data_IF_622471930515
#
_entry.id   IF_622471930515
#
_cell.length_a   1.000
_cell.length_b   1.000
_cell.length_c   1.000
_cell.angle_alpha   90.00
_cell.angle_beta   90.00
_cell.angle_gamma   90.00
#
_symmetry.space_group_name_H-M   'P 1'
#
loop_
_entity.id
_entity.type
_entity.pdbx_description
1 polymer ?
#
# COMPACT_ATOMS: atom_id res chain seq x y z
N UNK A 1 30.79 6.09 -5.14
CA UNK A 1 31.55 7.80 -5.02
C UNK A 1 30.28 8.22 -3.59
N UNK A 2 31.27 9.38 -3.00
CA UNK A 2 30.55 10.32 -1.83
C UNK A 2 29.57 11.05 -2.49
N UNK A 3 28.54 11.64 -2.91
CA UNK A 3 27.84 12.23 -3.11
C UNK A 3 27.41 13.68 -1.87
N UNK A 4 27.55 14.99 -2.79
CA UNK A 4 27.36 15.53 -2.08
C UNK A 4 25.91 15.92 -1.21
N UNK A 5 24.76 15.22 -2.18
CA UNK A 5 23.20 15.30 -2.18
C UNK A 5 23.20 15.17 -0.51
N UNK A 6 21.51 15.89 0.11
CA UNK A 6 21.24 15.41 1.20
C UNK A 6 20.93 14.37 0.74
N UNK A 7 21.00 13.63 2.27
CA UNK A 7 20.66 11.75 2.20
C UNK A 7 19.52 12.17 3.08
N UNK A 8 18.59 10.57 2.61
CA UNK A 8 17.66 10.12 3.53
C UNK A 8 17.87 8.63 4.00
N UNK A 9 17.60 7.98 4.81
CA UNK A 9 17.54 6.67 5.14
C UNK A 9 16.27 6.20 5.77
N UNK A 10 15.52 5.16 4.89
CA UNK A 10 14.34 4.62 5.33
C UNK A 10 15.07 3.33 5.87
N UNK A 11 14.57 3.02 7.03
CA UNK A 11 15.07 1.65 8.31
C UNK A 11 13.04 0.87 8.41
N UNK A 12 13.57 -0.12 8.00
CA UNK A 12 12.24 -1.04 7.67
C UNK A 12 12.71 -2.67 7.66
N UNK A 13 12.01 -3.49 8.18
CA UNK A 13 12.35 -4.64 8.00
C UNK A 13 10.61 -5.26 7.37
N UNK A 14 11.06 -6.91 6.97
CA UNK A 14 10.22 -7.26 5.56
C UNK A 14 10.47 -8.51 5.45
N UNK A 15 9.65 -9.45 5.74
CA UNK A 15 9.46 -11.07 5.06
C UNK A 15 8.68 -11.61 3.91
N UNK A 16 8.11 -10.58 3.31
CA UNK A 16 7.89 -10.86 2.27
C UNK A 16 7.42 -9.72 1.37
N UNK A 17 7.46 -9.86 -0.03
CA UNK A 17 7.49 -8.22 -0.46
C UNK A 17 5.81 -8.01 -0.98
N UNK A 18 5.28 -6.94 0.05
CA UNK A 18 4.16 -6.11 -0.10
C UNK A 18 3.90 -4.85 -0.28
N UNK A 19 3.49 -3.90 0.15
CA UNK A 19 2.72 -2.70 0.18
C UNK A 19 3.87 -2.06 0.56
N UNK A 20 4.16 -1.87 1.47
CA UNK A 20 5.47 -1.53 2.72
C UNK A 20 6.56 -1.20 1.95
N UNK A 21 6.55 -2.66 1.10
CA UNK A 21 8.47 -2.69 0.60
C UNK A 21 8.03 -2.13 -0.58
N UNK A 22 7.18 -1.84 -1.15
CA UNK A 22 6.51 -1.17 -2.59
C UNK A 22 6.49 0.36 -2.65
N UNK A 23 6.38 1.02 -1.55
CA UNK A 23 6.31 2.33 -0.59
C UNK A 23 7.40 2.83 -1.00
N UNK A 24 8.40 1.90 0.12
CA UNK A 24 9.47 2.34 0.27
C UNK A 24 10.91 2.13 -1.07
N UNK A 25 10.12 1.28 -1.78
CA UNK A 25 10.94 1.54 -3.33
C UNK A 25 10.83 2.15 -4.40
N UNK A 26 9.21 2.67 -4.39
CA UNK A 26 8.49 4.03 -5.19
C UNK A 26 9.11 5.21 -4.27
N UNK A 27 9.07 5.22 -2.92
CA UNK A 27 9.49 6.27 -2.46
C UNK A 27 11.22 6.97 -2.23
N UNK A 28 11.96 5.62 -2.80
CA UNK A 28 13.67 5.69 -2.92
C UNK A 28 13.65 6.45 -4.48
N UNK A 29 12.99 5.62 -5.33
CA UNK A 29 12.89 6.37 -6.46
C UNK A 29 12.90 7.87 -7.32
N UNK A 30 11.71 7.96 -6.15
CA UNK A 30 11.37 9.81 -6.66
C UNK A 30 12.08 10.50 -5.31
N UNK A 31 12.76 9.71 -4.54
CA UNK A 31 13.71 10.79 -3.93
C UNK A 31 14.98 11.30 -4.72
N UNK A 32 15.14 9.91 -5.19
CA UNK A 32 16.52 10.16 -6.53
C UNK A 32 15.78 11.51 -7.62
N UNK A 33 14.85 11.20 -8.10
CA UNK A 33 14.58 12.12 -8.99
C UNK A 33 14.50 13.70 -8.18
N UNK A 34 13.77 13.85 -7.30
CA UNK A 34 14.51 14.74 -6.60
C UNK A 34 15.63 15.63 -5.71
N UNK A 35 16.60 15.03 -6.87
CA UNK A 35 18.09 15.11 -6.56
C UNK A 35 18.50 14.35 -4.68
N UNK A 36 17.60 13.98 -3.44
CA UNK A 36 18.26 13.40 -2.89
C UNK A 36 18.33 11.97 -2.69
N UNK A 37 19.53 11.77 -2.21
CA UNK A 37 20.24 10.23 -2.09
C UNK A 37 18.99 9.67 -1.16
N UNK A 38 18.44 8.12 -1.84
CA UNK A 38 18.27 7.33 -0.42
C UNK A 38 18.77 5.91 -0.16
N UNK A 39 18.75 5.85 0.78
CA UNK A 39 18.96 4.78 1.61
C UNK A 39 18.18 3.85 1.96
N UNK A 40 18.45 2.68 2.59
CA UNK A 40 17.82 1.79 2.65
C UNK A 40 18.70 1.16 3.89
N UNK A 41 18.04 0.75 4.80
CA UNK A 41 18.55 0.21 6.15
C UNK A 41 17.88 -1.12 6.17
N UNK A 42 17.81 -2.19 6.47
CA UNK A 42 17.27 -3.69 6.47
C UNK A 42 18.00 -4.47 7.18
N UNK A 43 17.41 -5.22 8.21
CA UNK A 43 18.18 -6.40 8.86
C UNK A 43 17.56 -7.96 8.38
N UNK A 44 17.11 -7.83 6.54
CA UNK A 44 16.92 -9.40 5.95
C UNK A 44 17.89 -9.28 4.94
N UNK A 45 17.94 -10.67 5.38
CA UNK A 45 19.07 -11.45 4.75
C UNK A 45 18.46 -12.31 3.06
N UNK A 46 17.63 -11.50 2.74
CA UNK A 46 16.93 -11.52 1.23
C UNK A 46 17.94 -11.35 0.54
N UNK A 47 18.62 -11.73 -0.26
CA UNK A 47 19.19 -11.23 -1.46
C UNK A 47 18.31 -10.95 -2.43
N UNK A 48 17.38 -10.96 -2.57
CA UNK A 48 15.93 -10.87 -3.77
C UNK A 48 15.61 -9.42 -3.24
N UNK A 49 15.73 -9.14 -2.23
CA UNK A 49 15.33 -7.91 -1.57
C UNK A 49 16.45 -7.01 -1.51
N UNK A 50 17.33 -7.33 -1.01
CA UNK A 50 18.37 -6.10 -0.91
C UNK A 50 18.72 -5.94 -2.79
N UNK A 51 18.89 -6.95 -3.57
CA UNK A 51 19.03 -6.83 -5.00
C UNK A 51 17.92 -5.74 -5.83
N UNK A 52 17.07 -5.90 -5.43
CA UNK A 52 16.22 -5.06 -5.74
C UNK A 52 15.70 -3.58 -5.22
N UNK A 53 16.00 -3.40 -4.43
CA UNK A 53 16.46 -1.99 -3.42
C UNK A 53 17.46 -1.39 -4.18
N UNK A 54 18.34 -1.98 -4.16
CA UNK A 54 19.66 -2.01 -4.95
C UNK A 54 20.05 -1.49 -6.46
N UNK A 55 18.74 -1.71 -6.93
CA UNK A 55 18.36 -0.54 -8.25
C UNK A 55 17.63 0.56 -7.73
N UNK A 56 17.22 0.86 -6.92
CA UNK A 56 17.03 2.56 -6.54
C UNK A 56 17.36 3.59 -5.23
N UNK A 57 18.38 2.56 -4.18
CA UNK A 57 18.95 3.34 -3.10
C UNK A 57 20.09 2.81 -3.06
N UNK A 58 21.31 2.87 -2.03
CA UNK A 58 21.95 2.75 -1.66
C UNK A 58 21.41 1.67 -0.08
N UNK A 59 22.01 0.34 -0.37
CA UNK A 59 21.18 -0.61 1.13
C UNK A 59 22.38 -0.86 1.43
N UNK A 60 22.15 -0.57 2.76
CA UNK A 60 22.81 -1.18 4.03
C UNK A 60 22.20 -1.86 5.06
N UNK A 61 23.09 -3.70 4.82
CA UNK A 61 22.30 -4.65 5.20
C UNK A 61 23.15 -5.19 6.79
N UNK A 62 22.46 -5.01 7.95
CA UNK A 62 23.39 -5.09 9.96
C UNK A 62 22.23 -6.34 10.33
N UNK A 63 23.20 -7.36 10.81
CA UNK A 63 22.61 -8.16 11.63
C UNK A 63 22.23 -7.38 12.89
N UNK A 64 20.81 -7.08 13.64
CA UNK A 64 20.73 -6.23 14.40
C UNK A 64 20.36 -7.42 15.78
N UNK A 65 19.93 -8.32 15.27
CA UNK A 65 19.53 -9.91 16.59
C UNK A 65 20.81 -9.92 16.94
N UNK A 66 20.40 -9.95 18.94
CA UNK A 66 21.18 -10.56 19.76
C UNK A 66 22.36 -9.99 19.84
N UNK A 67 23.10 -9.24 21.06
CA UNK A 67 24.38 -9.00 20.98
C UNK A 67 25.96 -8.37 20.73
N UNK A 68 25.44 -8.23 19.27
CA UNK A 68 25.93 -7.81 18.51
C UNK A 68 25.80 -6.31 18.22
N UNK A 69 24.62 -5.75 18.82
CA UNK A 69 24.19 -4.69 18.10
C UNK A 69 24.81 -3.33 18.52
N UNK A 70 25.63 -3.23 19.88
CA UNK A 70 26.57 -1.40 19.63
C UNK A 70 27.46 -1.41 18.74
N UNK A 71 28.06 -2.54 18.16
CA UNK A 71 29.19 -2.41 17.22
C UNK A 71 28.49 -2.17 15.96
N UNK A 72 27.40 -2.71 15.31
CA UNK A 72 26.99 -1.90 14.11
C UNK A 72 26.19 -0.94 14.29
N UNK A 73 25.78 -0.46 15.50
CA UNK A 73 25.34 0.90 16.18
C UNK A 73 26.14 1.80 15.66
N UNK A 74 27.36 1.97 15.58
CA UNK A 74 28.65 2.74 15.71
C UNK A 74 28.65 3.09 14.11
N UNK A 75 28.65 1.82 13.30
CA UNK A 75 28.99 1.93 12.03
C UNK A 75 27.80 2.29 10.89
N UNK A 76 26.34 2.21 11.72
CA UNK A 76 25.68 2.60 10.81
C UNK A 76 25.62 4.22 11.28
N UNK A 77 26.18 4.67 12.37
CA UNK A 77 26.31 6.17 12.42
C UNK A 77 27.23 6.79 11.99
N UNK A 78 28.48 6.05 11.77
CA UNK A 78 29.69 6.82 10.59
C UNK A 78 28.95 6.44 9.83
N UNK A 79 28.16 5.58 8.67
CA UNK A 79 27.86 6.29 7.21
C UNK A 79 26.93 6.83 7.60
N UNK A 80 26.06 7.04 8.23
CA UNK A 80 24.87 8.01 8.40
C UNK A 80 25.64 9.90 8.22
N UNK A 81 26.66 9.92 8.71
CA UNK A 81 27.58 11.14 9.17
C UNK A 81 28.50 10.98 7.68
N UNK A 82 28.98 10.01 6.80
CA UNK A 82 29.65 9.82 5.77
C UNK A 82 29.03 10.21 4.94
N UNK A 83 27.46 10.06 4.60
CA UNK A 83 26.64 10.31 3.43
C UNK A 83 25.57 10.92 3.65
N UNK A 84 26.05 11.93 4.61
CA UNK A 84 25.37 12.99 5.05
C UNK A 84 23.53 13.34 5.33
N UNK A 85 23.05 12.36 5.65
CA UNK A 85 22.30 11.77 5.67
C UNK A 85 21.63 12.71 7.02
N UNK A 86 20.58 13.25 6.81
CA UNK A 86 19.95 14.14 8.06
C UNK A 86 18.55 13.56 8.48
N UNK A 87 17.96 13.31 7.71
CA UNK A 87 16.59 12.26 8.37
C UNK A 87 16.53 10.54 8.09
N UNK A 88 15.64 9.94 9.34
CA UNK A 88 15.81 8.76 9.04
C UNK A 88 14.30 8.58 8.98
N UNK A 89 13.72 7.96 8.07
CA UNK A 89 12.04 7.27 7.85
C UNK A 89 11.78 6.30 8.87
N UNK A 90 11.49 5.83 9.67
CA UNK A 90 11.31 4.51 10.67
C UNK A 90 9.88 3.99 10.22
N UNK A 91 9.93 3.07 9.27
CA UNK A 91 8.42 2.33 8.68
C UNK A 91 7.78 0.94 9.93
N UNK A 92 8.83 1.12 10.99
CA UNK A 92 9.00 -0.50 11.69
C UNK A 92 8.51 0.02 13.46
N UNK A 93 7.47 -0.27 14.24
CA UNK A 93 7.79 -0.15 15.28
C UNK A 93 9.12 -0.77 15.97
N UNK A 94 9.61 -1.93 15.14
CA UNK A 94 10.84 -3.16 15.94
C UNK A 94 12.05 -2.23 15.88
N UNK A 95 11.96 -1.10 14.89
CA UNK A 95 13.48 -0.63 14.79
C UNK A 95 13.26 1.11 15.27
N UNK A 96 12.56 1.62 15.67
CA UNK A 96 12.01 3.09 16.21
C UNK A 96 13.28 3.00 17.26
N UNK A 97 13.47 1.80 18.74
CA UNK A 97 14.07 2.46 19.18
C UNK A 97 16.14 2.64 18.37
N UNK A 98 16.40 1.57 17.56
CA UNK A 98 17.26 1.72 16.93
C UNK A 98 17.69 3.14 16.12
N UNK A 99 16.42 3.57 15.78
CA UNK A 99 16.50 4.69 14.88
C UNK A 99 16.93 6.25 15.76
N UNK A 100 15.86 6.07 17.28
CA UNK A 100 16.11 7.14 18.54
C UNK A 100 17.84 7.33 18.91
N UNK A 101 18.49 6.11 18.83
CA UNK A 101 19.85 5.90 18.93
C UNK A 101 20.60 6.17 18.03
N UNK A 102 20.32 6.23 16.55
CA UNK A 102 21.04 6.69 15.73
C UNK A 102 20.93 7.73 15.98
N UNK A 103 20.04 8.37 16.01
CA UNK A 103 19.80 10.08 15.73
C UNK A 103 20.71 10.91 17.33
N UNK A 104 20.65 10.44 18.26
CA UNK A 104 21.39 10.65 19.19
C UNK A 104 22.70 10.95 18.74
N UNK A 105 23.21 9.60 18.35
CA UNK A 105 24.60 9.94 18.09
C UNK A 105 25.15 10.67 16.38
N UNK A 106 24.29 10.95 15.64
CA UNK A 106 24.26 11.61 14.64
C UNK A 106 23.81 13.39 14.26
N UNK A 107 22.53 13.33 15.41
CA UNK A 107 21.98 14.49 15.00
C UNK A 107 20.63 14.37 13.84
N UNK A 108 20.54 13.29 13.60
CA UNK A 108 19.67 12.92 12.09
C UNK A 108 18.53 12.71 12.84
N UNK A 109 16.96 13.65 12.00
CA UNK A 109 15.90 14.09 12.44
C UNK A 109 15.56 12.49 11.88
N UNK A 110 14.91 11.75 12.97
CA UNK A 110 13.34 10.83 12.67
C UNK A 110 11.70 10.59 12.63
N UNK A 111 11.56 10.31 11.84
CA UNK A 111 10.61 10.63 11.27
C UNK A 111 9.95 8.97 11.49
N UNK A 112 8.65 9.08 12.29
CA UNK A 112 7.97 7.41 12.48
C UNK A 112 6.93 7.70 11.76
N UNK A 113 6.37 6.66 10.74
CA UNK A 113 5.43 6.02 9.42
C UNK A 113 4.55 5.06 10.57
N UNK A 114 3.18 5.46 10.36
CA UNK A 114 1.87 5.00 11.07
C UNK A 114 1.41 4.17 9.93
N UNK A 115 1.77 2.72 9.34
CA UNK A 115 0.78 2.01 8.15
C UNK A 115 -0.11 1.34 8.95
N UNK A 116 -0.84 1.55 10.14
CA UNK A 116 -1.57 0.28 9.61
C UNK A 116 -3.04 1.61 10.96
N UNK A 117 -4.00 0.79 11.20
CA UNK A 117 -5.49 1.38 11.72
C UNK A 117 -4.81 0.99 13.47
N UNK A 118 -4.06 1.52 14.07
CA UNK A 118 -3.98 0.59 15.43
C UNK A 118 -4.36 1.78 16.47
N UNK A 119 -4.95 1.87 17.40
CA UNK A 119 -4.74 2.37 18.83
C UNK A 119 -3.61 3.39 19.23
N UNK A 120 -3.31 4.05 19.51
CA UNK A 120 -2.09 4.80 19.90
C UNK A 120 -1.81 4.20 21.24
N UNK A 121 -0.64 3.41 21.33
CA UNK A 121 0.33 3.35 22.92
C UNK A 121 0.54 4.07 23.59
N UNK A 122 0.19 3.96 25.24
CA UNK A 122 0.23 5.06 26.01
C UNK A 122 0.99 4.84 26.95
N UNK A 123 1.54 3.56 27.50
CA UNK A 123 2.41 2.94 28.27
C UNK A 123 3.70 4.33 28.68
N UNK A 124 4.23 3.72 29.40
CA UNK A 124 6.00 4.11 29.88
C UNK A 124 6.80 4.34 28.55
N UNK A 125 6.58 3.11 28.08
CA UNK A 125 7.91 2.96 26.98
C UNK A 125 7.52 3.74 25.48
N UNK A 126 5.96 3.76 25.39
CA UNK A 126 5.75 4.57 24.02
C UNK A 126 5.30 6.07 24.14
N UNK A 127 5.04 6.84 25.47
CA UNK A 127 5.50 7.91 26.14
C UNK A 127 6.58 8.50 25.56
N UNK A 128 8.00 7.73 26.07
CA UNK A 128 9.13 8.13 25.99
C UNK A 128 9.49 7.72 24.26
N UNK A 129 9.52 7.26 23.57
CA UNK A 129 9.64 6.91 22.22
C UNK A 129 8.43 8.41 21.30
N UNK A 130 7.48 8.88 21.52
CA UNK A 130 6.56 10.03 21.32
C UNK A 130 7.42 11.59 21.82
N UNK A 131 8.10 11.47 22.62
CA UNK A 131 8.64 12.31 23.20
C UNK A 131 10.58 12.74 22.39
N UNK A 132 10.80 11.61 21.87
CA UNK A 132 12.22 11.25 21.55
C UNK A 132 12.03 11.65 19.91
N UNK A 133 11.20 11.53 19.15
CA UNK A 133 10.34 11.02 17.98
C UNK A 133 10.18 12.37 17.70
N UNK A 134 10.67 13.62 16.40
CA UNK A 134 10.50 14.61 15.34
C UNK A 134 8.98 14.35 15.19
N UNK A 135 8.63 13.84 14.44
CA UNK A 135 7.76 13.52 13.47
C UNK A 135 7.01 11.99 13.19
N UNK A 136 5.89 12.28 13.16
CA UNK A 136 4.62 10.99 13.43
C UNK A 136 3.91 11.48 12.02
N UNK A 137 3.87 10.37 10.85
CA UNK A 137 3.48 10.44 9.46
C UNK A 137 2.66 9.46 9.91
N UNK A 138 0.78 9.52 9.30
CA UNK A 138 -0.33 9.19 9.56
C UNK A 138 -0.50 9.29 8.30
N UNK A 139 -0.61 7.06 7.51
CA UNK A 139 -0.66 7.55 5.68
C UNK A 139 -2.15 7.89 5.49
N UNK A 140 -3.18 8.44 6.53
CA UNK A 140 -4.78 8.42 6.10
C UNK A 140 -4.99 9.04 7.47
N UNK A 141 -6.56 9.96 7.49
CA UNK A 141 -7.02 10.35 8.07
C UNK A 141 -7.31 9.76 9.33
N UNK A 142 -7.99 8.18 8.59
CA UNK A 142 -8.29 6.99 9.65
C UNK A 142 -6.74 6.37 10.43
N UNK A 143 -5.75 6.60 9.98
CA UNK A 143 -4.36 6.10 10.95
C UNK A 143 -4.02 7.42 11.92
N UNK A 144 -4.37 8.74 11.58
CA UNK A 144 -4.47 9.81 12.10
C UNK A 144 -4.97 9.52 13.35
N UNK A 145 -6.25 9.47 13.23
CA UNK A 145 -7.29 9.66 14.05
C UNK A 145 -7.67 8.59 15.32
N UNK A 146 -7.02 7.69 14.90
CA UNK A 146 -6.60 6.15 15.53
C UNK A 146 -5.22 6.53 16.51
N UNK A 147 -4.41 6.94 15.65
CA UNK A 147 -2.71 7.29 16.25
C UNK A 147 -2.25 8.74 17.12
N UNK A 148 -3.10 9.70 17.14
CA UNK A 148 -2.77 10.71 17.52
C UNK A 148 -3.01 11.00 19.03
N UNK A 149 -1.92 11.60 19.63
CA UNK A 149 -2.06 11.59 21.07
C UNK A 149 -2.19 13.21 21.71
N UNK A 150 -3.34 13.40 22.45
CA UNK A 150 -3.64 14.62 22.81
C UNK A 150 -2.40 15.08 23.76
N UNK A 151 -2.09 16.88 23.30
CA UNK A 151 -0.96 17.25 23.52
C UNK A 151 0.09 16.99 23.13
N UNK A 152 -0.31 16.13 21.77
CA UNK A 152 0.77 16.38 21.13
C UNK A 152 0.65 16.28 19.63
N UNK A 153 -0.42 16.64 19.22
CA UNK A 153 -0.75 16.89 18.02
C UNK A 153 -0.10 17.63 17.20
N UNK A 154 0.84 18.04 17.35
CA UNK A 154 1.98 19.05 16.38
C UNK A 154 2.79 18.46 16.19
N UNK A 155 3.14 16.96 16.16
CA UNK A 155 3.84 15.77 16.14
C UNK A 155 3.55 14.76 15.03
N UNK A 156 2.00 14.48 14.64
CA UNK A 156 1.71 13.87 13.92
C UNK A 156 1.10 14.92 12.59
N UNK A 157 1.78 14.30 11.33
CA UNK A 157 1.15 14.69 10.36
C UNK A 157 0.61 13.64 9.26
N UNK A 158 -0.59 14.26 9.09
CA UNK A 158 -1.53 13.66 7.52
C UNK A 158 -1.04 13.80 6.43
N UNK A 159 -0.04 12.70 5.84
CA UNK A 159 0.53 12.67 4.32
C UNK A 159 -0.12 11.47 4.04
N UNK A 160 -0.83 11.19 3.12
CA UNK A 160 -1.79 10.43 2.37
C UNK A 160 -0.32 9.78 1.63
N UNK A 161 -0.18 8.12 1.44
CA UNK A 161 -0.11 7.94 0.32
C UNK A 161 -0.04 8.00 -0.97
N UNK A 162 0.84 8.04 -1.82
CA UNK A 162 1.26 8.41 -3.17
C UNK A 162 1.42 6.76 -3.82
N UNK A 163 1.04 7.05 -5.24
CA UNK A 163 1.37 5.95 -6.32
C UNK A 163 2.34 5.78 -6.81
N UNK A 164 3.06 5.81 -7.41
CA UNK A 164 4.30 5.49 -8.34
C UNK A 164 3.92 5.72 -9.43
N UNK A 165 3.39 6.50 -10.57
CA UNK A 165 2.40 7.12 -11.63
C UNK A 165 3.44 6.65 -12.77
N UNK A 166 4.55 6.41 -13.02
CA UNK A 166 6.05 5.86 -13.70
C UNK A 166 5.89 4.57 -13.81
N UNK A 167 5.21 3.71 -13.12
CA UNK A 167 4.80 2.50 -13.13
C UNK A 167 3.64 2.25 -14.12
N UNK A 168 2.40 3.04 -13.97
CA UNK A 168 1.58 2.90 -15.10
C UNK A 168 1.58 3.65 -16.44
N UNK A 169 2.83 3.37 -16.89
CA UNK A 169 2.77 4.42 -18.38
C UNK A 169 1.54 3.78 -19.24
N UNK A 170 1.40 5.20 -19.78
CA UNK A 170 0.34 4.18 -21.10
C UNK A 170 0.44 3.12 -22.04
N UNK A 171 -0.40 2.37 -21.69
CA UNK A 171 -0.39 0.83 -22.63
C UNK A 171 -2.01 1.12 -23.42
N UNK A 172 -2.10 0.55 -24.46
CA UNK A 172 -3.30 -0.15 -24.86
C UNK A 172 -3.53 -1.56 -24.67
N UNK A 173 -4.71 -2.04 -24.09
CA UNK A 173 -5.23 -3.15 -23.82
C UNK A 173 -6.51 -3.12 -24.22
N UNK A 174 -6.44 -4.05 -24.96
CA UNK A 174 -7.76 -4.63 -25.59
C UNK A 174 -8.67 -5.57 -24.09
N UNK A 175 -9.97 -4.59 -23.73
CA UNK A 175 -10.73 -5.68 -23.03
C UNK A 175 -10.94 -6.83 -24.01
N UNK A 176 -12.09 -7.63 -22.97
CA UNK A 176 -12.67 -8.72 -23.86
C UNK A 176 -14.58 -7.98 -23.70
N UNK A 177 -14.84 -8.11 -25.18
CA UNK A 177 -15.96 -7.59 -24.92
C UNK A 177 -17.14 -8.15 -24.90
N UNK A 178 -17.13 -9.65 -24.81
CA UNK A 178 -18.45 -10.25 -24.68
C UNK A 178 -18.14 -11.04 -22.73
N UNK A 179 -17.47 -10.51 -22.33
CA UNK A 179 -16.98 -10.95 -20.51
C UNK A 179 -17.22 -9.78 -19.70
N UNK A 180 -17.89 -9.62 -18.88
CA UNK A 180 -17.05 -8.65 -17.72
C UNK A 180 -15.54 -9.37 -17.08
N UNK A 181 -14.85 -8.61 -17.28
CA UNK A 181 -13.88 -8.97 -15.70
C UNK A 181 -13.70 -8.56 -15.05
N UNK A 182 -13.95 -8.82 -13.42
CA UNK A 182 -14.05 -8.65 -12.65
C UNK A 182 -12.90 -8.50 -11.84
N UNK A 183 -12.15 -7.58 -11.72
CA UNK A 183 -10.15 -8.00 -11.13
C UNK A 183 -10.47 -7.84 -9.30
N UNK A 184 -9.53 -8.79 -8.85
CA UNK A 184 -9.12 -8.12 -6.80
C UNK A 184 -7.52 -8.41 -7.11
N UNK A 185 -6.96 -7.43 -6.72
CA UNK A 185 -5.62 -7.50 -6.15
C UNK A 185 -5.40 -7.22 -4.80
N UNK A 186 -4.47 -7.52 -4.14
CA UNK A 186 -3.83 -7.99 -2.94
C UNK A 186 -3.45 -9.59 -2.72
N UNK A 187 -3.11 -9.33 -1.31
CA UNK A 187 -3.34 -10.41 -0.36
C UNK A 187 -4.66 -11.43 -0.38
N UNK A 188 -4.61 -12.57 -0.80
CA UNK A 188 -6.19 -12.92 -0.79
C UNK A 188 -6.29 -13.77 0.59
N UNK A 189 -7.02 -13.66 1.06
CA UNK A 189 -7.70 -13.63 2.75
C UNK A 189 -9.20 -13.91 2.99
N UNK A 190 -9.70 -14.09 3.91
CA UNK A 190 -10.71 -14.49 4.42
C UNK A 190 -11.34 -13.00 5.14
N UNK A 191 -10.23 -12.37 5.38
CA UNK A 191 -10.46 -10.68 6.05
C UNK A 191 -11.03 -9.88 4.67
N UNK A 192 -10.26 -10.16 3.43
CA UNK A 192 -10.29 -9.49 2.99
C UNK A 192 -12.04 -9.56 1.83
N UNK A 193 -12.38 -10.43 2.37
CA UNK A 193 -14.35 -10.49 1.65
C UNK A 193 -14.07 -10.85 -0.13
N UNK A 194 -13.25 -12.04 0.15
CA UNK A 194 -12.94 -13.30 -1.24
C UNK A 194 -14.23 -13.74 -1.26
N UNK A 195 -14.73 -14.48 0.42
CA UNK A 195 -15.68 -15.36 -0.05
C UNK A 195 -16.45 -14.64 -0.40
N UNK A 196 -17.04 -12.99 -0.21
CA UNK A 196 -18.19 -12.64 -0.30
C UNK A 196 -17.98 -12.14 -1.83
N UNK A 197 -16.78 -11.97 -2.44
CA UNK A 197 -16.50 -11.67 -3.74
C UNK A 197 -16.81 -12.99 -4.37
N UNK A 198 -16.62 -13.95 -4.17
CA UNK A 198 -17.13 -15.26 -4.81
C UNK A 198 -18.05 -15.56 -5.39
N UNK A 199 -18.92 -15.35 -4.18
CA UNK A 199 -20.58 -15.47 -3.90
C UNK A 199 -21.61 -14.53 -4.90
N UNK A 200 -20.69 -13.42 -5.01
CA UNK A 200 -20.86 -12.59 -5.82
C UNK A 200 -21.33 -12.19 -7.41
N UNK A 201 -19.44 -13.17 -7.90
CA UNK A 201 -19.42 -13.91 -8.95
C UNK A 201 -20.57 -14.66 -9.71
N UNK A 202 -20.68 -15.84 -8.79
CA UNK A 202 -21.42 -16.98 -8.64
C UNK A 202 -22.54 -16.32 -8.89
N UNK A 203 -23.20 -15.80 -7.82
CA UNK A 203 -24.60 -15.60 -8.26
C UNK A 203 -25.01 -14.75 -9.80
N UNK A 204 -24.18 -13.83 -9.84
CA UNK A 204 -24.01 -13.01 -11.13
C UNK A 204 -24.13 -14.19 -12.46
N UNK A 205 -22.89 -15.41 -12.29
CA UNK A 205 -22.84 -15.91 -13.33
C UNK A 205 -24.39 -17.13 -13.46
N UNK A 206 -25.02 -17.62 -12.54
CA UNK A 206 -26.40 -18.34 -12.22
C UNK A 206 -27.48 -17.44 -12.84
N UNK A 207 -27.40 -16.07 -12.63
CA UNK A 207 -28.08 -14.72 -13.93
C UNK A 207 -27.57 -14.84 -14.96
N UNK A 208 -26.88 -15.66 -15.72
CA UNK A 208 -26.54 -15.85 -16.95
C UNK A 208 -25.53 -14.74 -17.53
N UNK A 209 -25.26 -13.77 -16.62
CA UNK A 209 -24.24 -12.64 -17.24
C UNK A 209 -22.99 -13.18 -17.26
N UNK A 210 -22.23 -12.96 -18.20
CA UNK A 210 -20.98 -13.04 -19.03
C UNK A 210 -20.02 -12.27 -17.97
N UNK A 211 -19.29 -13.30 -16.81
CA UNK A 211 -18.68 -12.69 -16.14
C UNK A 211 -17.41 -13.56 -15.71
N UNK A 212 -16.53 -13.07 -15.22
CA UNK A 212 -15.14 -13.57 -14.67
C UNK A 212 -14.38 -13.25 -13.87
N UNK A 213 -13.95 -13.65 -13.15
CA UNK A 213 -12.79 -12.81 -11.41
C UNK A 213 -11.45 -13.61 -11.80
N UNK A 214 -10.81 -12.28 -12.14
CA UNK A 214 -9.18 -12.13 -11.75
C UNK A 214 -8.82 -11.99 -10.75
N UNK A 215 -8.22 -12.67 -10.08
CA UNK A 215 -7.70 -12.49 -8.74
C UNK A 215 -5.75 -12.29 -8.92
N UNK A 216 -5.27 -11.46 -8.37
CA UNK A 216 -3.83 -10.83 -8.29
C UNK A 216 -3.14 -11.05 -7.05
N UNK A 217 -2.36 -11.31 -6.74
CA UNK A 217 -1.71 -11.90 -5.34
C UNK A 217 -1.48 -13.03 -4.59
N UNK A 218 -0.73 -13.37 -3.48
CA UNK A 218 -0.44 -14.84 -2.63
C UNK A 218 -2.19 -14.93 -2.11
N UNK A 219 -2.05 -16.42 -1.78
CA UNK A 219 -3.78 -16.52 -0.96
C UNK A 219 -2.64 -17.06 0.36
N UNK A 220 -3.01 -16.21 1.14
CA UNK A 220 -2.65 -16.63 2.66
C UNK A 220 -2.64 -18.14 3.35
N UNK A 221 -1.94 -18.19 3.55
CA UNK A 221 -1.50 -20.11 3.68
C UNK A 221 -3.11 -20.59 4.46
N UNK A 222 -3.23 -20.10 5.84
CA UNK A 222 -4.48 -20.31 6.58
C UNK A 222 -5.92 -20.10 5.72
N UNK A 223 -6.39 -19.38 4.61
CA UNK A 223 -7.71 -19.07 3.93
C UNK A 223 -7.32 -20.41 2.51
N UNK A 224 -5.89 -20.74 2.15
CA UNK A 224 -5.90 -21.50 0.69
C UNK A 224 -7.04 -22.82 0.91
N UNK A 225 -6.93 -23.60 1.99
CA UNK A 225 -7.45 -24.67 1.21
C UNK A 225 -9.60 -24.34 1.62
N UNK A 226 -9.86 -23.35 2.29
CA UNK A 226 -10.94 -23.07 2.13
C UNK A 226 -11.56 -22.19 1.33
N UNK A 227 -10.76 -21.45 0.12
CA UNK A 227 -10.94 -20.68 -0.80
C UNK A 227 -11.11 -21.45 -1.88
N UNK A 228 -10.11 -22.59 -2.12
CA UNK A 228 -9.94 -23.61 -3.19
C UNK A 228 -11.24 -24.57 -2.97
N UNK A 229 -12.21 -25.06 -1.97
CA UNK A 229 -12.74 -26.03 -1.44
C UNK A 229 -14.03 -25.17 -1.79
N UNK A 230 -14.37 -24.04 -1.60
CA UNK A 230 -15.29 -23.11 -2.08
C UNK A 230 -15.43 -22.90 -3.30
N UNK A 231 -14.50 -22.90 -4.16
CA UNK A 231 -14.61 -22.69 -6.01
C UNK A 231 -15.05 -23.71 -6.38
N UNK A 232 -14.59 -25.30 -5.89
CA UNK A 232 -14.84 -26.74 -6.24
C UNK A 232 -15.93 -27.09 -5.97
N UNK A 233 -16.64 -26.23 -4.47
CA UNK A 233 -17.83 -26.74 -4.32
C UNK A 233 -19.18 -26.17 -4.71
N UNK A 234 -18.72 -25.09 -5.29
CA UNK A 234 -19.79 -24.17 -6.23
C UNK A 234 -19.59 -24.05 -7.88
N UNK A 235 -18.78 -25.18 -8.44
CA UNK A 235 -18.09 -25.32 -9.55
C UNK A 235 -17.49 -24.26 -10.41
N UNK A 236 -16.62 -23.39 -9.69
CA UNK A 236 -16.37 -22.00 -10.30
C UNK A 236 -14.97 -22.18 -11.34
N UNK A 237 -14.68 -22.88 -11.00
CA UNK A 237 -13.02 -23.22 -11.90
C UNK A 237 -12.89 -22.95 -13.46
N UNK A 238 -14.21 -22.48 -13.92
CA UNK A 238 -14.33 -21.92 -15.01
C UNK A 238 -14.36 -20.41 -15.40
N UNK A 239 -14.27 -19.70 -14.35
CA UNK A 239 -14.48 -18.14 -14.81
C UNK A 239 -14.03 -17.88 -13.25
N UNK A 240 -13.13 -18.56 -12.47
CA UNK A 240 -12.22 -17.97 -11.37
C UNK A 240 -11.24 -17.78 -11.45
N UNK A 241 -10.31 -17.14 -11.88
CA UNK A 241 -8.78 -17.37 -12.84
C UNK A 241 -8.04 -16.65 -11.27
N UNK A 242 -7.38 -17.41 -10.85
CA UNK A 242 -5.53 -17.07 -9.65
C UNK A 242 -4.70 -16.72 -10.75
N UNK A 243 -3.87 -15.42 -10.89
CA UNK A 243 -2.85 -15.17 -11.95
C UNK A 243 -1.51 -14.84 -11.07
N UNK A 244 -1.43 -15.29 -9.89
CA UNK A 244 -0.69 -15.38 -8.62
C UNK A 244 0.37 -13.94 -8.46
N UNK A 245 1.33 -13.83 -8.24
CA UNK A 245 1.74 -12.79 -8.18
C UNK A 245 2.51 -12.08 -9.70
N UNK A 246 1.99 -10.93 -9.70
CA UNK A 246 2.00 -9.82 -10.63
C UNK A 246 2.72 -8.82 -10.74
N UNK A 247 3.82 -8.68 -11.56
CA UNK A 247 5.50 -7.70 -11.73
C UNK A 247 4.60 -6.60 -12.72
N UNK A 248 3.78 -6.99 -13.53
CA UNK A 248 3.16 -5.80 -14.37
C UNK A 248 1.77 -5.58 -14.00
N UNK A 249 1.46 -4.92 -12.46
CA UNK A 249 0.07 -4.65 -12.61
C UNK A 249 -0.51 -3.56 -13.50
N UNK A 250 0.08 -2.51 -13.90
CA UNK A 250 -0.75 -1.89 -15.36
C UNK A 250 -1.21 -2.75 -16.25
N UNK A 251 -0.74 -3.46 -16.59
CA UNK A 251 -1.56 -4.65 -17.67
C UNK A 251 -2.87 -5.41 -17.27
N UNK A 252 -2.56 -5.52 -15.58
CA UNK A 252 -3.90 -6.23 -15.04
C UNK A 252 -4.84 -5.36 -14.88
N UNK A 253 -4.65 -3.91 -14.09
CA UNK A 253 -5.73 -2.91 -13.81
C UNK A 253 -6.16 -2.61 -15.57
N UNK A 254 -5.43 -2.77 -16.72
CA UNK A 254 -5.91 -2.32 -17.61
C UNK A 254 -6.87 -3.52 -18.56
N UNK A 255 -6.49 -4.50 -18.19
CA UNK A 255 -7.48 -5.90 -18.59
C UNK A 255 -8.59 -6.28 -18.08
N UNK A 256 -9.01 -5.51 -17.32
CA UNK A 256 -10.09 -6.04 -16.53
C UNK A 256 -11.07 -4.60 -16.07
N UNK A 257 -12.22 -5.18 -16.25
CA UNK A 257 -13.53 -4.18 -16.15
C UNK A 257 -13.62 -3.15 -14.97
N UNK A 258 -13.54 -3.77 -14.26
CA UNK A 258 -13.60 -3.43 -12.49
C UNK A 258 -12.75 -4.03 -11.25
N UNK A 259 -11.65 -3.07 -10.80
CA UNK A 259 -11.46 -3.99 -9.14
C UNK A 259 -12.68 -3.73 -7.91
N UNK A 260 -12.49 -5.11 -7.84
CA UNK A 260 -13.40 -5.51 -6.27
C UNK A 260 -12.81 -5.52 -5.09
N UNK A 261 -12.48 -4.34 -4.10
CA UNK A 261 -11.60 -4.36 -3.06
C UNK A 261 -12.47 -4.33 -1.92
N UNK A 262 -13.13 -5.47 -1.55
CA UNK A 262 -14.31 -5.83 -0.45
C UNK A 262 -13.57 -6.15 0.94
N UNK A 263 -12.66 -5.11 1.84
CA UNK A 263 -12.10 -5.83 2.75
C UNK A 263 -13.00 -5.42 3.86
N UNK A 264 -12.90 -6.59 4.93
CA UNK A 264 -13.62 -6.76 6.17
C UNK A 264 -12.91 -5.72 7.22
N UNK A 265 -12.02 -5.76 6.95
CA UNK A 265 -10.83 -5.02 7.98
C UNK A 265 -10.21 -3.59 7.57
N UNK A 266 -10.29 -2.88 8.81
CA UNK A 266 -9.45 -1.63 8.27
C UNK A 266 -8.19 -1.45 7.35
N UNK A 267 -8.51 -1.01 6.32
CA UNK A 267 -7.34 -0.50 5.20
C UNK A 267 -6.74 0.70 5.57
N UNK A 268 -5.30 1.07 5.87
CA UNK A 268 -5.06 1.67 6.27
C UNK A 268 -4.52 3.02 5.32
N UNK A 269 -5.01 3.00 4.11
CA UNK A 269 -4.91 3.41 2.85
C UNK A 269 -5.76 2.67 1.39
N UNK A 270 -4.79 1.76 1.20
CA UNK A 270 -5.52 1.44 -0.47
C UNK A 270 -4.81 1.50 -1.46
N UNK A 271 -3.42 1.35 -1.66
CA UNK A 271 -3.08 1.76 -2.86
C UNK A 271 -3.24 1.08 -3.80
N UNK A 272 -4.04 0.18 -4.16
CA UNK A 272 -4.67 -0.66 -5.10
C UNK A 272 -5.52 0.03 -6.02
N UNK A 273 -6.44 0.74 -4.90
CA UNK A 273 -7.43 1.59 -5.37
C UNK A 273 -7.40 2.77 -5.94
N UNK A 274 -6.24 3.61 -5.56
CA UNK A 274 -5.12 4.50 -5.98
C UNK A 274 -4.68 4.29 -7.76
N UNK A 275 -4.14 2.92 -7.51
CA UNK A 275 -3.41 2.43 -8.93
C UNK A 275 -4.54 1.84 -9.90
N UNK A 276 -5.59 1.19 -9.18
CA UNK A 276 -6.94 1.23 -10.53
C UNK A 276 -7.63 2.32 -10.84
N UNK A 277 -7.55 2.70 -10.57
CA UNK A 277 -8.07 4.56 -10.80
C UNK A 277 -7.28 5.17 -11.79
N UNK A 278 -5.64 5.23 -11.68
CA UNK A 278 -5.25 5.93 -12.56
C UNK A 278 -5.07 5.34 -13.38
N UNK A 279 -4.88 3.43 -13.82
CA UNK A 279 -5.42 2.98 -14.43
C UNK A 279 -6.66 2.97 -15.63
N UNK A 280 -7.55 3.98 -15.21
CA UNK A 280 -8.59 4.34 -15.71
C UNK A 280 -10.06 2.90 -15.66
N UNK A 281 -9.56 2.00 -14.12
CA UNK A 281 -10.40 1.00 -14.27
C UNK A 281 -11.02 1.31 -12.72
N UNK A 282 -12.53 1.79 -12.99
CA UNK A 282 -13.19 2.23 -11.56
C UNK A 282 -13.02 0.95 -10.87
N UNK A 283 -13.36 1.35 -9.36
CA UNK A 283 -12.82 0.39 -8.06
C UNK A 283 -14.84 0.55 -7.00
N UNK A 284 -14.87 -1.24 -6.96
CA UNK A 284 -15.88 -0.56 -5.90
C UNK A 284 -15.22 -1.65 -4.93
N UNK A 285 -15.46 -0.56 -3.58
CA UNK A 285 -15.16 -1.72 -1.74
C UNK A 285 -16.27 -0.83 -1.38
N UNK A 286 -15.18 -1.59 -0.31
CA UNK A 286 -16.04 -1.47 1.29
C UNK A 286 -15.71 -0.07 2.01
N UNK A 287 -16.37 0.43 2.81
CA UNK A 287 -16.34 1.41 3.79
C UNK A 287 -15.77 0.62 5.07
N UNK A 288 -14.87 0.44 4.86
CA UNK A 288 -14.00 -0.40 6.20
C UNK A 288 -12.47 0.23 6.86
N UNK A 289 -12.39 1.60 6.81
CA UNK A 289 -11.18 2.45 6.98
C UNK A 289 -10.88 3.74 5.97
N UNK A 290 -9.63 4.06 5.26
CA UNK A 290 -9.58 4.92 4.59
C UNK A 290 -9.76 5.70 3.12
N UNK A 291 -10.80 4.02 2.68
CA UNK A 291 -11.25 4.04 1.15
C UNK A 291 -12.12 5.29 1.14
N UNK A 292 -12.59 6.07 1.66
CA UNK A 292 -13.76 7.05 2.13
C UNK A 292 -12.77 8.43 1.44
N UNK A 293 -11.12 8.35 2.20
CA UNK A 293 -10.62 9.33 1.89
C UNK A 293 -9.78 9.45 0.30
N UNK A 294 -10.08 8.51 -0.36
CA UNK A 294 -9.76 8.24 -2.05
C UNK A 294 -10.85 8.48 -2.89
N UNK A 295 -12.14 7.68 -2.74
CA UNK A 295 -13.52 7.37 -3.45
C UNK A 295 -14.68 8.17 -2.43
N UNK A 296 -15.49 9.27 -3.62
CA UNK A 296 -16.26 10.04 -2.91
C UNK A 296 -17.57 8.80 -3.62
N UNK A 297 -18.36 8.52 -3.15
CA UNK A 297 -19.10 7.46 -3.65
C UNK A 297 -20.24 7.63 -4.42
N UNK A 298 -20.31 7.18 -5.72
CA UNK A 298 -20.91 7.16 -6.66
C UNK A 298 -20.08 8.35 -7.48
N UNK A 299 -19.43 9.25 -7.03
CA UNK A 299 -18.66 10.00 -8.12
C UNK A 299 -17.70 9.69 -8.93
N UNK A 300 -16.50 8.99 -7.81
CA UNK A 300 -15.09 8.52 -8.83
C UNK A 300 -14.67 7.15 -8.25
N UNK A 301 -15.87 6.40 -7.65
CA UNK A 301 -15.71 4.80 -7.14
C UNK A 301 -17.28 4.95 -6.54
N UNK A 302 -16.81 3.38 -6.34
CA UNK A 302 -18.77 2.87 -5.64
C UNK A 302 -18.12 2.45 -4.33
N UNK A 303 -18.93 2.67 -2.84
CA UNK A 303 -18.23 2.28 -1.58
C UNK A 303 -19.58 0.96 -1.51
N UNK A 304 -19.59 0.16 -1.04
CA UNK A 304 -20.80 -0.79 -0.28
C UNK A 304 -20.85 -0.38 1.16
N UNK A 305 -21.70 -0.35 1.55
CA UNK A 305 -21.73 -0.51 3.59
C UNK A 305 -21.48 -1.64 3.93
N UNK A 306 -22.03 -2.65 3.55
CA UNK A 306 -22.19 -3.81 3.87
C UNK A 306 -21.24 -5.13 2.83
N UNK A 307 -20.01 -5.42 3.38
CA UNK A 307 -19.67 -6.22 2.53
C UNK A 307 -20.41 -7.99 2.22
N UNK A 308 -21.08 -8.32 1.33
CA UNK A 308 -22.07 -9.11 1.50
C UNK A 308 -21.95 -9.77 0.18
N UNK A 309 -22.13 -10.54 -0.75
CA UNK A 309 -22.22 -11.08 -1.87
C UNK A 309 -23.62 -10.23 -2.83
N UNK A 310 -24.52 -9.57 -2.80
CA UNK A 310 -25.55 -9.22 -2.80
C UNK A 310 -25.01 -7.71 -3.16
N UNK A 311 -24.69 -6.77 -2.83
CA UNK A 311 -24.23 -5.58 -2.20
C UNK A 311 -22.97 -5.51 -3.35
N UNK A 312 -22.18 -6.42 -3.39
CA UNK A 312 -20.96 -6.58 -4.67
C UNK A 312 -21.74 -6.32 -5.68
N UNK A 313 -22.59 -7.85 -5.91
CA UNK A 313 -23.43 -8.13 -7.23
C UNK A 313 -24.28 -6.73 -7.93
N UNK A 314 -24.64 -6.03 -6.89
CA UNK A 314 -25.61 -5.07 -7.09
C UNK A 314 -24.68 -4.09 -7.88
N UNK A 315 -23.65 -3.87 -7.22
CA UNK A 315 -22.49 -2.39 -7.65
C UNK A 315 -21.71 -2.91 -8.89
N UNK A 316 -21.62 -4.32 -8.96
CA UNK A 316 -20.84 -4.83 -10.44
C UNK A 316 -22.01 -4.69 -11.40
N UNK A 317 -23.11 -4.82 -11.49
CA UNK A 317 -24.56 -4.39 -11.96
C UNK A 317 -24.91 -3.54 -12.45
N UNK A 318 -24.63 -2.25 -10.92
CA UNK A 318 -24.46 -1.31 -11.65
C UNK A 318 -23.68 -0.54 -12.81
N UNK A 319 -22.24 -1.03 -13.01
CA UNK A 319 -21.06 -0.64 -13.43
C UNK A 319 -21.67 -1.33 -14.97
N UNK A 320 -21.99 -2.21 -14.90
CA UNK A 320 -22.86 -3.00 -16.25
C UNK A 320 -23.38 -2.35 -17.42
N UNK A 321 -24.55 -1.91 -16.38
CA UNK A 321 -25.59 -1.77 -17.11
C UNK A 321 -25.68 -0.17 -17.00
N UNK A 322 -24.85 0.67 -16.54
CA UNK A 322 -25.12 1.84 -16.62
C UNK A 322 -23.25 2.31 -17.82
N UNK A 323 -23.54 2.80 -18.80
CA UNK A 323 -21.82 2.65 -19.40
C UNK A 323 -21.73 4.09 -19.22
N UNK A 324 -22.79 5.21 -18.98
CA UNK A 324 -22.18 6.49 -19.43
C UNK A 324 -21.54 6.97 -18.10
N UNK A 325 -22.51 6.77 -16.41
CA UNK A 325 -21.75 6.24 -14.87
C UNK A 325 -20.33 6.06 -14.89
N UNK A 326 -20.25 4.65 -15.77
CA UNK A 326 -19.18 3.81 -15.34
C UNK A 326 -17.91 4.72 -16.38
N UNK A 327 -18.14 5.42 -16.83
CA UNK A 327 -17.31 6.30 -17.78
C UNK A 327 -16.93 7.81 -17.34
N UNK A 328 -17.75 7.90 -16.47
CA UNK A 328 -17.56 9.33 -15.14
C UNK A 328 -17.50 9.11 -14.54
N UNK A 329 -17.17 8.06 -13.77
CA UNK A 329 -16.56 7.29 -12.20
C UNK A 329 -15.06 7.29 -12.69
N UNK A 330 -14.28 6.77 -14.09
CA UNK A 330 -13.14 6.61 -14.45
C UNK A 330 -12.65 8.06 -14.29
N UNK A 331 -13.12 9.07 -15.52
CA UNK A 331 -12.59 10.11 -15.76
C UNK A 331 -12.33 10.57 -14.09
N UNK A 332 -13.39 11.00 -13.26
CA UNK A 332 -13.74 11.38 -11.78
C UNK A 332 -12.13 10.74 -11.29
N UNK A 333 -12.01 9.32 -11.24
CA UNK A 333 -10.95 9.01 -10.76
C UNK A 333 -9.93 8.73 -10.75
N UNK A 334 -9.59 9.09 -12.09
CA UNK A 334 -8.11 9.44 -12.67
C UNK A 334 -7.84 10.79 -12.11
N UNK A 335 -8.30 12.22 -12.68
CA UNK A 335 -8.69 12.91 -11.68
C UNK A 335 -8.06 13.21 -10.34
N UNK A 336 -8.60 12.58 -9.74
CA UNK A 336 -9.28 12.64 -7.88
C UNK A 336 -7.53 11.65 -7.65
N UNK A 337 -6.72 10.98 -8.48
CA UNK A 337 -5.78 10.01 -8.08
C UNK A 337 -4.43 11.47 -8.92
N UNK A 338 -4.42 11.64 -9.70
CA UNK A 338 -3.30 12.74 -10.67
C UNK A 338 -3.25 13.79 -9.09
N UNK A 339 -4.70 14.23 -8.93
CA UNK A 339 -4.82 15.51 -7.94
C UNK A 339 -4.21 15.68 -6.47
N UNK A 340 -3.98 14.33 -6.10
CA UNK A 340 -4.17 13.52 -4.48
C UNK A 340 -3.26 13.12 -4.27
N UNK A 341 -3.14 12.04 -4.66
CA UNK A 341 -2.19 10.81 -4.59
C UNK A 341 -1.38 10.54 -5.33
N UNK A 342 -0.52 11.11 -6.06
CA UNK A 342 0.85 10.47 -6.52
C UNK A 342 2.08 10.46 -5.28
N UNK A 343 3.30 10.07 -5.70
CA UNK A 343 3.82 9.62 -4.96
C UNK A 343 5.07 10.97 -4.66
N UNK A 344 5.02 11.88 -6.02
CA UNK A 344 5.78 13.40 -5.80
C UNK A 344 5.18 13.88 -4.79
N UNK A 345 3.84 14.39 -4.62
CA UNK A 345 3.47 14.80 -3.40
C UNK A 345 3.44 14.37 -2.42
N UNK A 346 3.58 13.09 -2.64
CA UNK A 346 3.62 12.28 -0.94
C UNK A 346 5.01 12.42 -0.43
N UNK A 347 6.14 12.23 -1.06
CA UNK A 347 7.63 12.61 -1.01
C UNK A 347 7.70 13.97 -1.09
N UNK A 348 7.05 15.37 -1.75
CA UNK A 348 7.15 16.39 -1.31
C UNK A 348 6.78 16.86 0.14
N UNK A 349 5.81 16.56 0.39
CA UNK A 349 4.99 16.48 1.88
C UNK A 349 6.02 16.11 3.17
N UNK A 350 6.97 15.05 2.74
CA UNK A 350 7.69 14.14 3.81
C UNK A 350 8.86 14.68 3.71
N UNK A 351 9.22 15.28 2.81
CA UNK A 351 11.14 16.26 2.79
C UNK A 351 10.46 17.71 3.65
N UNK A 352 9.56 17.89 3.41
CA UNK A 352 9.09 19.19 4.14
C UNK A 352 8.86 19.33 5.65
N UNK A 353 8.51 18.09 6.14
CA UNK A 353 8.48 18.26 7.68
C UNK A 353 9.66 18.38 8.71
#
# INVERSE_FOLDING_TARGET
MITNKRGILNIMESSVWGGMEQYVYDMSEELERQDIAPFVLTDIWKPDFISKYSEVATVFSFKIRKNKGFYSIHKMAALIRQHHIDTILCHTGKYIFLAILLKKMTGAKVVFFKHNVLPAKTDIYHRWIQNQVDAFVCVSKCVYDAQVVKGKEYKYHLVHNGINTYRFPYIEVEKKKDTFIVGYAGRIGLDKGIIELLDAIKYLHELGKPIELHMCGEISGNSEAIIHTHIRDNHMESYVNFLGFQNNMNQFYKSIHCLVAPSKIKEAFGLVICESMYCKTPVITSNSGAQEEIITNGENGIIIDTVDYKNIADSITYLMDNPLEYQTIINNGYERVVSMFTIEKMVESIINL
#
